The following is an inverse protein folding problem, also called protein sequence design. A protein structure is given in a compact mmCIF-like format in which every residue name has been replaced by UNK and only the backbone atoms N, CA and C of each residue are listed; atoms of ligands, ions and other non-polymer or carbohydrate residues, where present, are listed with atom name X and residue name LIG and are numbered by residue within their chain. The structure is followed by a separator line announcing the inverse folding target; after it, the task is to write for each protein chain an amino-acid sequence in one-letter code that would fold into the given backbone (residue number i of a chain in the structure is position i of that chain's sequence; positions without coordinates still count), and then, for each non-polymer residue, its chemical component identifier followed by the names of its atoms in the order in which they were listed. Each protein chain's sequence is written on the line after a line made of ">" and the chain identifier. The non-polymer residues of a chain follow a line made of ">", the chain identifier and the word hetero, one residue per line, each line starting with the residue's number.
data_IF_949906282549
#
_entry.id   IF_949906282549
#
_cell.length_a   1.000
_cell.length_b   1.000
_cell.length_c   1.000
_cell.angle_alpha   90.00
_cell.angle_beta   90.00
_cell.angle_gamma   90.00
#
_symmetry.space_group_name_H-M   'P 1'
#
loop_
_entity.id
_entity.type
_entity.pdbx_description
1 polymer ?
#
# COMPACT_ATOMS: atom_id res chain seq x y z
N UNK A 1 20.25 32.62 17.87
CA UNK A 1 21.16 31.40 18.07
C UNK A 1 19.96 30.35 18.10
N UNK A 2 19.10 29.16 16.86
CA UNK A 2 18.18 28.27 17.35
C UNK A 2 18.87 27.40 18.41
N UNK A 3 18.60 27.03 19.53
CA UNK A 3 18.42 25.98 19.74
C UNK A 3 18.23 24.67 19.35
N UNK A 4 19.07 23.56 19.01
CA UNK A 4 18.66 22.54 18.29
C UNK A 4 18.15 21.68 19.58
N UNK A 5 16.84 21.63 19.68
CA UNK A 5 16.81 20.65 20.43
C UNK A 5 16.82 19.13 20.25
N UNK A 6 18.11 18.83 20.65
CA UNK A 6 18.64 17.41 20.51
C UNK A 6 17.76 16.64 21.39
N UNK A 7 17.01 15.51 21.39
CA UNK A 7 16.60 14.34 21.81
C UNK A 7 17.77 13.86 22.42
N UNK A 8 17.45 13.17 23.83
CA UNK A 8 18.45 11.91 24.24
C UNK A 8 18.24 10.42 23.27
N UNK A 9 19.75 9.91 23.29
CA UNK A 9 19.70 8.62 22.05
C UNK A 9 18.30 7.72 22.55
N UNK A 10 17.72 7.49 23.49
CA UNK A 10 16.47 7.03 24.45
C UNK A 10 15.17 7.46 23.87
N UNK A 11 15.54 8.79 24.06
CA UNK A 11 14.02 9.33 23.81
C UNK A 11 13.71 9.73 22.22
N UNK A 12 14.82 9.47 21.01
CA UNK A 12 14.83 9.34 19.91
C UNK A 12 14.47 8.16 19.23
N UNK A 13 14.60 7.14 19.72
CA UNK A 13 14.66 5.73 19.81
C UNK A 13 13.09 5.41 20.14
N UNK A 14 12.31 5.75 21.27
CA UNK A 14 11.03 5.79 21.78
C UNK A 14 10.00 5.86 20.73
N UNK A 15 10.72 7.74 20.52
CA UNK A 15 9.49 8.23 19.47
C UNK A 15 9.58 7.75 18.59
N UNK A 16 10.51 7.17 17.89
CA UNK A 16 11.16 6.18 16.23
C UNK A 16 10.35 4.92 16.32
N UNK A 17 10.07 4.56 17.77
CA UNK A 17 9.26 2.93 17.89
C UNK A 17 7.72 3.42 17.75
N UNK A 18 6.95 4.42 18.31
CA UNK A 18 5.75 4.69 18.76
C UNK A 18 5.60 5.66 16.68
N UNK A 19 6.07 6.04 16.48
CA UNK A 19 5.61 6.73 15.16
C UNK A 19 5.67 5.48 13.89
N UNK A 20 6.88 4.53 14.10
CA UNK A 20 6.89 3.56 13.34
C UNK A 20 5.30 2.83 13.69
N UNK A 21 4.97 2.40 14.69
CA UNK A 21 4.23 1.31 15.39
C UNK A 21 2.44 2.35 15.14
N UNK A 22 2.43 3.60 15.51
CA UNK A 22 0.97 4.18 14.44
C UNK A 22 1.32 4.43 13.11
N UNK A 23 2.04 4.48 12.35
CA UNK A 23 2.75 4.09 10.95
C UNK A 23 2.17 2.58 10.60
N UNK A 24 2.41 1.89 11.16
CA UNK A 24 2.35 0.19 11.01
C UNK A 24 0.64 0.14 11.02
N UNK A 25 0.07 0.12 12.17
CA UNK A 25 -1.53 0.63 12.67
C UNK A 25 -2.31 0.81 11.78
N UNK A 26 -1.98 2.08 10.94
CA UNK A 26 -2.89 3.18 10.27
C UNK A 26 -2.58 2.23 8.75
N UNK A 27 -1.87 1.89 8.40
CA UNK A 27 -1.45 0.89 7.28
C UNK A 27 -2.50 -0.01 7.12
N UNK A 28 -1.91 -0.97 7.81
CA UNK A 28 -3.08 -2.32 8.12
C UNK A 28 -4.20 -1.90 8.29
N UNK A 29 -4.56 -0.70 8.99
CA UNK A 29 -6.50 -1.04 9.11
C UNK A 29 -6.80 -0.30 7.94
N UNK A 30 -5.79 0.46 7.05
CA UNK A 30 -6.00 1.01 5.49
C UNK A 30 -6.68 -0.25 4.72
N UNK A 31 -5.08 -0.94 4.53
CA UNK A 31 -5.81 -2.18 4.15
C UNK A 31 -6.80 -3.47 4.20
N UNK A 32 -6.83 -3.55 5.79
CA UNK A 32 -8.46 -4.38 6.31
C UNK A 32 -9.64 -3.64 5.52
N UNK A 33 -9.71 -2.21 5.88
CA UNK A 33 -10.67 -2.13 5.44
C UNK A 33 -11.13 -1.89 3.64
N UNK A 34 -9.92 -1.53 3.09
CA UNK A 34 -9.86 -2.05 1.56
C UNK A 34 -10.32 -3.15 1.00
N UNK A 35 -9.84 -4.52 1.88
CA UNK A 35 -10.29 -5.90 1.59
C UNK A 35 -11.94 -5.97 1.56
N UNK A 36 -12.02 -5.47 2.49
CA UNK A 36 -13.64 -5.36 2.79
C UNK A 36 -14.71 -5.11 2.26
N UNK A 37 -14.00 -3.50 1.18
CA UNK A 37 -15.23 -2.91 0.34
C UNK A 37 -14.57 -2.47 -0.96
N UNK A 38 -13.64 -3.04 -1.31
CA UNK A 38 -13.11 -3.29 -2.79
C UNK A 38 -13.91 -3.76 -3.90
N UNK A 39 -14.37 -4.69 -3.32
CA UNK A 39 -15.70 -5.88 -4.18
C UNK A 39 -16.93 -5.11 -4.21
N UNK A 40 -17.41 -3.99 -3.58
CA UNK A 40 -18.82 -3.81 -3.41
C UNK A 40 -18.24 -2.20 -4.44
N UNK A 41 -17.29 -1.90 -4.19
CA UNK A 41 -17.16 -0.66 -5.10
C UNK A 41 -16.96 -0.77 -6.62
N UNK A 42 -16.40 -1.70 -6.97
CA UNK A 42 -15.92 -2.34 -8.08
C UNK A 42 -17.45 -2.87 -8.83
N UNK A 43 -18.09 -3.81 -7.91
CA UNK A 43 -19.46 -4.14 -8.18
C UNK A 43 -20.36 -2.89 -8.67
N UNK A 44 -20.08 -1.90 -7.40
CA UNK A 44 -21.19 -0.66 -7.88
C UNK A 44 -20.72 0.19 -9.18
N UNK A 45 -19.81 0.02 -9.89
CA UNK A 45 -19.03 0.56 -11.04
C UNK A 45 -19.38 0.19 -11.98
N UNK A 46 -19.21 -1.05 -12.00
CA UNK A 46 -19.70 -2.41 -13.09
C UNK A 46 -21.29 -2.48 -13.14
N UNK A 47 -21.88 -2.13 -12.04
CA UNK A 47 -23.61 -2.02 -12.30
C UNK A 47 -24.04 -0.66 -13.15
N UNK A 48 -22.91 0.73 -13.18
CA UNK A 48 -23.18 1.60 -13.61
C UNK A 48 -22.75 1.77 -16.04
N UNK A 49 -21.86 0.98 -15.83
CA UNK A 49 -20.84 0.74 -17.05
C UNK A 49 -20.05 -0.83 -17.06
N UNK A 50 -20.89 -1.66 -17.37
CA UNK A 50 -20.27 -2.72 -17.33
C UNK A 50 -19.00 -3.37 -18.31
N UNK A 51 -18.97 -2.78 -19.14
CA UNK A 51 -17.81 -2.38 -19.97
C UNK A 51 -16.10 -2.25 -19.57
N UNK A 52 -16.48 -1.17 -18.95
CA UNK A 52 -15.66 -0.58 -17.80
C UNK A 52 -14.49 -1.30 -17.55
N UNK A 53 -15.40 -2.21 -16.40
CA UNK A 53 -14.82 -3.10 -15.28
C UNK A 53 -15.41 -4.37 -15.09
N UNK A 54 -14.51 -5.52 -15.09
CA UNK A 54 -15.61 -6.89 -14.83
C UNK A 54 -16.31 -6.73 -13.44
N UNK A 55 -17.54 -7.75 -13.26
CA UNK A 55 -18.45 -7.99 -11.76
C UNK A 55 -17.26 -8.29 -11.02
N UNK A 56 -16.82 -8.93 -10.63
CA UNK A 56 -15.90 -9.75 -10.03
C UNK A 56 -14.48 -9.32 -9.83
N UNK A 57 -14.33 -8.28 -10.38
CA UNK A 57 -12.74 -7.30 -10.54
C UNK A 57 -12.00 -7.43 -9.40
N UNK A 58 -12.86 -6.97 -8.09
CA UNK A 58 -12.26 -6.82 -6.58
C UNK A 58 -11.77 -8.13 -6.10
N UNK A 59 -12.27 -9.40 -6.42
CA UNK A 59 -11.69 -10.80 -6.30
C UNK A 59 -10.54 -11.07 -7.06
N UNK A 60 -10.69 -10.59 -8.19
CA UNK A 60 -9.59 -10.58 -9.16
C UNK A 60 -8.13 -9.63 -8.99
N UNK A 61 -8.78 -8.89 -8.58
CA UNK A 61 -7.88 -7.86 -8.36
C UNK A 61 -6.56 -8.19 -6.75
N UNK A 62 -7.91 -8.65 -5.71
CA UNK A 62 -7.02 -8.94 -4.62
C UNK A 62 -6.31 -10.55 -4.95
N UNK A 63 -6.60 -11.69 -5.47
CA UNK A 63 -5.67 -12.51 -6.66
C UNK A 63 -4.51 -11.68 -6.57
N UNK A 64 -4.79 -11.14 -7.96
CA UNK A 64 -3.22 -10.43 -8.39
C UNK A 64 -2.30 -9.52 -7.29
N UNK A 65 -2.94 -9.08 -6.55
CA UNK A 65 -2.46 -8.15 -5.18
C UNK A 65 -1.27 -9.46 -4.68
N UNK A 66 -2.10 -10.74 -4.24
CA UNK A 66 -1.58 -11.65 -3.21
C UNK A 66 -0.30 -12.28 -3.92
N UNK A 67 -0.41 -12.96 -5.15
CA UNK A 67 0.06 -13.68 -5.99
C UNK A 67 1.35 -11.93 -6.10
N UNK A 68 1.14 -10.90 -6.39
CA UNK A 68 2.35 -10.05 -6.64
C UNK A 68 3.32 -10.00 -5.42
N UNK A 69 2.43 -10.08 -3.93
CA UNK A 69 3.21 -9.92 -2.52
C UNK A 69 4.02 -10.80 -2.62
N UNK A 70 3.10 -12.38 -2.79
CA UNK A 70 4.05 -13.36 -2.62
C UNK A 70 5.48 -13.68 -3.46
N UNK A 71 5.65 -13.09 -4.39
CA UNK A 71 6.49 -13.07 -5.22
C UNK A 71 7.85 -11.81 -4.68
N UNK A 72 7.58 -10.78 -4.39
CA UNK A 72 8.18 -9.97 -3.78
C UNK A 72 8.71 -9.67 -2.78
N UNK A 73 8.19 -10.71 -2.20
CA UNK A 73 8.48 -10.69 -0.55
C UNK A 73 9.61 -12.02 -0.64
N UNK A 74 9.59 -12.91 -1.86
CA UNK A 74 11.06 -13.54 -1.45
C UNK A 74 12.28 -13.00 -1.88
N UNK A 75 12.56 -11.29 -2.39
CA UNK A 75 13.32 -10.16 -2.80
C UNK A 75 13.63 -9.28 -1.55
N UNK A 76 12.44 -9.29 -0.87
CA UNK A 76 12.36 -8.02 -0.25
C UNK A 76 13.67 -8.34 0.84
N UNK A 77 14.12 -9.43 1.58
CA UNK A 77 15.42 -9.71 2.21
C UNK A 77 16.53 -9.26 0.90
N UNK A 78 16.88 -9.63 -0.30
CA UNK A 78 17.80 -9.09 -0.58
C UNK A 78 18.13 -7.51 -1.39
N UNK A 79 16.71 -6.52 -1.56
CA UNK A 79 16.42 -5.26 -1.89
C UNK A 79 17.03 -4.72 -0.54
N UNK A 80 16.48 -5.04 0.52
CA UNK A 80 16.44 -3.93 2.09
C UNK A 80 18.14 -4.43 2.50
N UNK A 81 19.42 -5.08 1.62
CA UNK A 81 20.49 -5.41 1.82
C UNK A 81 21.00 -3.91 0.98
N UNK A 82 20.16 -3.98 -0.06
CA UNK A 82 21.04 -2.61 -0.94
C UNK A 82 20.40 -0.64 -0.65
N UNK A 83 19.40 -1.22 -0.13
CA UNK A 83 18.57 0.39 0.34
C UNK A 83 18.55 0.04 1.18
N UNK A 84 18.41 1.93 1.96
CA UNK A 84 18.41 1.97 3.47
C UNK A 84 16.68 2.03 3.90
N UNK A 85 16.32 1.71 4.90
CA UNK A 85 14.91 1.42 5.46
C UNK A 85 13.78 2.51 5.31
N UNK A 86 14.84 3.63 5.11
CA UNK A 86 13.63 4.74 5.30
C UNK A 86 13.26 5.48 3.82
N UNK A 87 14.36 4.60 2.66
CA UNK A 87 13.77 4.85 1.38
C UNK A 87 12.60 3.86 1.13
N UNK A 88 12.87 2.67 1.45
CA UNK A 88 11.97 1.90 1.13
C UNK A 88 10.68 2.48 1.84
N UNK A 89 10.32 2.06 2.89
CA UNK A 89 9.14 3.07 3.78
C UNK A 89 8.69 4.33 2.65
N UNK A 90 9.50 5.49 2.56
CA UNK A 90 9.15 6.37 1.21
C UNK A 90 7.92 5.98 -0.31
N UNK A 91 8.72 4.91 -0.70
CA UNK A 91 8.49 4.73 -1.81
C UNK A 91 6.74 3.87 -2.10
N UNK A 92 7.23 2.80 -1.07
CA UNK A 92 5.90 1.79 -0.34
C UNK A 92 4.68 2.95 -0.22
N UNK A 93 4.99 4.27 0.85
CA UNK A 93 4.09 4.46 1.09
C UNK A 93 3.50 5.95 -0.11
N UNK A 94 4.02 6.26 -0.97
CA UNK A 94 3.98 6.91 -2.85
C UNK A 94 2.87 6.01 -3.44
N UNK A 95 3.73 4.48 -3.46
CA UNK A 95 2.59 3.41 -4.15
C UNK A 95 1.27 3.88 -3.82
N UNK A 96 1.05 3.52 -2.39
CA UNK A 96 0.15 3.20 -1.52
C UNK A 96 -0.72 4.80 -1.88
N UNK A 97 0.01 5.97 -2.03
CA UNK A 97 -0.91 7.09 -2.57
C UNK A 97 -1.41 6.69 -3.91
N UNK A 98 -0.39 6.43 -4.57
CA UNK A 98 -1.06 6.39 -6.18
C UNK A 98 -2.19 5.50 -6.14
N UNK A 99 -2.37 4.25 -5.47
CA UNK A 99 -3.34 3.29 -5.79
C UNK A 99 -4.28 4.43 -5.41
N UNK A 100 -4.64 5.13 -4.32
CA UNK A 100 -5.69 4.94 -3.60
C UNK A 100 -6.35 6.55 -4.76
N UNK A 101 -5.64 7.42 -5.16
CA UNK A 101 -5.84 8.17 -6.22
C UNK A 101 -6.46 7.52 -7.79
N UNK A 102 -6.14 6.29 -7.64
CA UNK A 102 -6.81 5.84 -8.56
C UNK A 102 -8.23 5.13 -8.87
N UNK A 103 -8.57 5.55 -7.25
CA UNK A 103 -9.64 4.82 -7.51
C UNK A 103 -11.15 6.53 -7.83
N UNK A 104 -10.37 7.87 -8.24
CA UNK A 104 -10.68 8.50 -8.60
C UNK A 104 -11.11 8.21 -10.36
N UNK A 105 -10.86 7.60 -11.16
CA UNK A 105 -10.96 7.23 -12.45
C UNK A 105 -10.54 5.75 -12.64
N UNK A 106 -11.71 4.69 -12.28
CA UNK A 106 -11.09 3.55 -12.43
C UNK A 106 -11.20 2.40 -13.31
N UNK A 107 -9.61 2.21 -13.85
CA UNK A 107 -10.04 1.54 -15.50
C UNK A 107 -9.63 0.46 -14.79
N UNK A 108 -10.03 -0.47 -15.49
CA UNK A 108 -9.39 -2.22 -15.89
C UNK A 108 -8.01 -1.97 -15.81
N UNK A 109 -7.67 -1.36 -17.09
CA UNK A 109 -5.61 -1.79 -16.81
C UNK A 109 -5.03 -1.15 -16.02
N UNK A 110 -5.62 -0.06 -15.15
CA UNK A 110 -4.86 0.93 -14.33
C UNK A 110 -5.29 0.07 -13.06
N UNK A 111 -6.55 -0.45 -12.47
CA UNK A 111 -6.70 -1.35 -11.64
C UNK A 111 -5.95 -2.38 -11.11
N UNK A 112 -5.47 -3.31 -12.00
CA UNK A 112 -4.88 -4.67 -11.73
C UNK A 112 -3.52 -4.21 -12.41
N UNK A 113 -3.01 -3.49 -12.83
CA UNK A 113 -1.63 -2.89 -12.41
C UNK A 113 -1.48 -2.65 -11.40
N UNK A 114 -2.21 -1.50 -10.71
CA UNK A 114 -2.44 -0.69 -9.53
C UNK A 114 -2.12 -1.55 -8.24
N UNK A 115 -3.06 -2.77 -8.57
CA UNK A 115 -2.78 -3.74 -7.57
C UNK A 115 -1.67 -4.81 -7.48
N UNK A 116 -0.85 -4.93 -8.85
CA UNK A 116 0.42 -5.62 -8.96
C UNK A 116 1.46 -4.76 -8.20
N UNK A 117 1.21 -3.73 -8.02
CA UNK A 117 2.56 -2.97 -7.87
C UNK A 117 2.18 -2.69 -6.38
N UNK A 118 0.75 -2.72 -5.23
CA UNK A 118 0.47 -2.66 -4.10
C UNK A 118 1.15 -4.28 -3.60
N UNK A 119 0.88 -5.13 -4.21
CA UNK A 119 1.62 -6.31 -3.87
C UNK A 119 3.34 -6.12 -3.60
N UNK A 120 4.16 -5.35 -4.50
CA UNK A 120 5.67 -5.17 -4.14
C UNK A 120 5.44 -4.33 -2.92
N UNK A 121 4.72 -3.52 -2.83
CA UNK A 121 4.34 -2.01 -1.71
C UNK A 121 4.36 -2.48 -0.69
N UNK A 122 4.08 -3.77 -0.21
CA UNK A 122 3.29 -4.42 0.84
C UNK A 122 4.32 -5.29 1.39
N UNK A 123 5.83 -6.02 0.88
CA UNK A 123 6.59 -6.89 0.59
C UNK A 123 7.94 -6.15 0.84
#
# INVERSE_FOLDING_TARGET
>A
MKKKMELTPRRHELLSVYMLGFGTLFLYLGYFTQCFISESVINSVHTKDPKRISAFAGYYGQAFHYSAFAISSLFSASLQHYFASKWILVISTLLFAVYHLGFFYINSYYFYFSQVLMGFAYS
#
